data_IF_779210943218
#
_entry.id   IF_779210943218
#
_cell.length_a   1.000
_cell.length_b   1.000
_cell.length_c   1.000
_cell.angle_alpha   90.00
_cell.angle_beta   90.00
_cell.angle_gamma   90.00
#
_symmetry.space_group_name_H-M   'P 1'
#
loop_
_entity.id
_entity.type
_entity.pdbx_description
1 polymer ?
#
# COMPACT_ATOMS: atom_id res chain seq x y z
N UNK A 1 2.52 19.02 -24.66
CA UNK A 1 2.87 17.64 -24.56
C UNK A 1 3.96 16.29 -24.67
N UNK A 2 4.06 15.64 -24.15
CA UNK A 2 5.23 14.76 -24.30
C UNK A 2 5.20 13.29 -24.55
N UNK A 3 5.39 13.06 -25.88
CA UNK A 3 4.48 12.19 -26.66
C UNK A 3 5.32 10.50 -26.64
N UNK A 4 6.40 10.54 -26.26
CA UNK A 4 7.31 9.55 -26.17
C UNK A 4 7.18 9.03 -24.15
N UNK A 5 6.63 9.70 -23.66
CA UNK A 5 6.78 9.27 -22.10
C UNK A 5 5.90 7.89 -22.24
N UNK A 6 6.41 7.15 -21.72
CA UNK A 6 5.68 6.18 -20.83
C UNK A 6 4.79 6.47 -19.41
N UNK A 7 3.15 6.23 -20.18
CA UNK A 7 2.83 6.23 -18.20
C UNK A 7 2.66 4.95 -17.75
N UNK A 8 3.29 5.50 -16.66
CA UNK A 8 3.05 4.13 -15.21
C UNK A 8 2.29 4.38 -14.04
N UNK A 9 1.68 3.59 -13.87
CA UNK A 9 0.61 3.64 -12.68
C UNK A 9 1.33 3.43 -10.89
N UNK A 10 0.87 3.77 -10.10
CA UNK A 10 1.59 3.90 -8.30
C UNK A 10 1.43 2.50 -8.31
N UNK A 11 2.56 1.73 -8.32
CA UNK A 11 3.08 0.63 -7.26
C UNK A 11 2.29 0.56 -5.82
N UNK A 12 2.45 1.73 -5.25
CA UNK A 12 1.61 1.65 -4.04
C UNK A 12 -0.36 1.35 -4.12
N UNK A 13 -0.67 2.38 -4.61
CA UNK A 13 -1.65 2.34 -5.39
C UNK A 13 -2.26 1.36 -5.34
N UNK A 14 -1.72 -0.10 -6.59
CA UNK A 14 -1.83 -1.21 -6.50
C UNK A 14 -1.98 -2.36 -5.75
N UNK A 15 -0.90 -1.99 -5.18
CA UNK A 15 -0.74 -2.92 -3.94
C UNK A 15 -1.92 -2.69 -3.19
N UNK A 16 -2.25 -1.15 -2.83
CA UNK A 16 -3.30 -0.81 -1.71
C UNK A 16 -5.10 -0.99 -2.39
N UNK A 17 -5.12 -1.22 -3.27
CA UNK A 17 -6.05 -1.89 -4.47
C UNK A 17 -6.58 -3.22 -3.82
N UNK A 18 -5.76 -4.10 -4.00
CA UNK A 18 -6.03 -5.16 -3.51
C UNK A 18 -5.80 -5.80 -2.32
N UNK A 19 -5.34 -5.03 -1.05
CA UNK A 19 -5.26 -5.05 0.26
C UNK A 19 -6.65 -4.52 0.58
N UNK A 20 -7.21 -3.65 -0.07
CA UNK A 20 -8.47 -2.96 0.42
C UNK A 20 -9.66 -3.77 0.02
N UNK A 21 -9.40 -4.59 -0.83
CA UNK A 21 -10.67 -5.75 -1.57
C UNK A 21 -10.62 -6.77 -0.24
N UNK A 22 -9.28 -7.13 0.33
CA UNK A 22 -9.15 -8.04 1.41
C UNK A 22 -10.19 -7.17 2.55
N UNK A 23 -9.58 -6.08 3.23
CA UNK A 23 -10.07 -5.60 4.50
C UNK A 23 -11.53 -5.08 3.86
N UNK A 24 -11.96 -5.08 3.12
CA UNK A 24 -14.11 -5.08 2.65
C UNK A 24 -13.66 -6.27 2.76
N UNK A 25 -13.86 -7.69 2.25
CA UNK A 25 -14.32 -8.66 2.88
C UNK A 25 -14.41 -9.45 3.93
N UNK A 26 -13.24 -8.86 4.95
CA UNK A 26 -13.01 -9.25 6.62
C UNK A 26 -13.82 -8.33 7.30
N UNK A 27 -14.48 -6.71 6.76
CA UNK A 27 -15.38 -6.08 7.49
C UNK A 27 -16.73 -6.54 7.47
N UNK A 28 -16.81 -7.09 6.28
CA UNK A 28 -18.27 -7.79 5.67
C UNK A 28 -18.12 -9.27 6.81
N UNK A 29 -17.23 -9.95 6.55
CA UNK A 29 -17.44 -11.39 7.83
C UNK A 29 -17.40 -10.81 9.13
N UNK A 30 -16.68 -10.02 9.58
CA UNK A 30 -16.84 -9.26 10.86
C UNK A 30 -18.10 -8.75 11.56
N UNK A 31 -19.09 -8.05 10.30
CA UNK A 31 -20.18 -7.78 10.90
C UNK A 31 -21.45 -8.77 10.98
N UNK A 32 -21.02 -9.93 10.03
CA UNK A 32 -22.07 -11.31 10.17
C UNK A 32 -21.64 -12.00 11.45
N UNK A 33 -20.78 -12.49 11.36
CA UNK A 33 -19.89 -13.25 12.69
C UNK A 33 -19.78 -12.10 13.46
N UNK A 34 -20.77 -11.72 14.38
CA UNK A 34 -20.80 -11.10 15.23
C UNK A 34 -20.37 -11.47 16.48
N UNK A 35 -20.57 -12.66 16.99
CA UNK A 35 -20.10 -13.28 18.08
C UNK A 35 -18.54 -13.46 18.33
N UNK A 36 -17.53 -13.46 17.11
CA UNK A 36 -16.61 -13.12 16.88
C UNK A 36 -15.66 -12.14 16.27
N UNK A 37 -16.71 -11.19 16.02
CA UNK A 37 -16.19 -9.88 15.63
C UNK A 37 -15.01 -9.04 15.79
N UNK A 38 -14.85 -9.45 16.98
CA UNK A 38 -13.70 -9.14 18.24
C UNK A 38 -12.11 -9.58 17.70
N UNK A 39 -12.27 -10.99 17.36
CA UNK A 39 -11.12 -12.09 16.80
C UNK A 39 -10.90 -11.14 15.18
N UNK A 40 -11.96 -10.85 14.19
CA UNK A 40 -11.42 -10.34 13.21
C UNK A 40 -10.92 -8.90 13.62
N UNK A 41 -11.47 -7.73 14.15
CA UNK A 41 -10.80 -6.59 14.53
C UNK A 41 -9.24 -6.84 15.25
N UNK A 42 -9.32 -7.41 16.02
CA UNK A 42 -8.05 -7.25 17.04
C UNK A 42 -6.71 -8.24 15.83
N UNK A 43 -7.57 -8.86 15.51
CA UNK A 43 -5.99 -9.39 14.41
C UNK A 43 -6.04 -9.43 13.44
N UNK A 44 -6.58 -8.16 12.59
CA UNK A 44 -6.81 -7.46 11.22
C UNK A 44 -5.10 -7.37 10.72
N UNK A 45 -4.40 -6.67 11.26
CA UNK A 45 -2.96 -6.56 11.12
C UNK A 45 -1.95 -7.77 10.21
N UNK A 46 -2.68 -9.42 11.05
CA UNK A 46 -1.80 -10.64 10.75
C UNK A 46 -2.36 -10.75 9.25
N UNK A 47 -3.41 -10.09 8.59
CA UNK A 47 -4.05 -10.87 7.15
C UNK A 47 -3.26 -9.87 6.24
N UNK A 48 -2.50 -8.38 6.57
CA UNK A 48 -1.72 -7.75 5.92
C UNK A 48 -0.29 -8.05 5.78
N UNK A 49 0.40 -8.96 7.29
CA UNK A 49 1.98 -9.64 6.93
C UNK A 49 2.27 -10.11 5.62
N UNK A 50 3.48 -10.50 5.40
CA UNK A 50 4.05 -11.25 4.64
C UNK A 50 3.98 -12.69 5.60
N UNK A 51 3.10 -14.29 4.72
CA UNK A 51 3.02 -15.42 4.81
C UNK A 51 4.36 -16.07 5.99
N UNK A 52 5.34 -15.80 5.59
CA UNK A 52 6.66 -15.56 5.88
C UNK A 52 7.12 -15.09 7.43
N UNK A 53 6.29 -14.06 7.64
CA UNK A 53 7.00 -13.37 9.11
C UNK A 53 5.65 -13.13 10.16
N UNK A 54 5.11 -14.77 9.67
CA UNK A 54 4.15 -14.65 10.78
C UNK A 54 4.98 -15.43 11.87
N UNK A 55 4.54 -14.81 13.35
CA UNK A 55 5.45 -15.87 14.23
C UNK A 55 4.14 -17.08 14.59
N UNK A 56 4.45 -17.96 15.12
CA UNK A 56 3.50 -18.92 15.84
C UNK A 56 2.15 -18.85 16.41
N UNK A 57 2.44 -17.46 16.86
CA UNK A 57 0.99 -17.12 17.84
C UNK A 57 0.25 -16.18 17.19
N UNK A 58 0.58 -15.89 15.57
CA UNK A 58 0.11 -14.84 14.37
C UNK A 58 -0.61 -15.99 13.90
N UNK A 59 0.21 -17.16 13.12
CA UNK A 59 -0.30 -17.97 12.67
C UNK A 59 -1.66 -18.51 12.97
N UNK A 60 -1.57 -19.24 14.54
CA UNK A 60 -2.91 -20.02 15.15
C UNK A 60 -3.95 -18.83 14.80
N UNK A 61 -3.69 -17.34 15.15
CA UNK A 61 -4.77 -16.17 15.07
C UNK A 61 -5.35 -16.49 13.85
N UNK A 62 -4.35 -16.49 12.52
CA UNK A 62 -5.04 -16.42 11.14
C UNK A 62 -5.72 -17.92 10.86
N UNK A 63 -5.08 -18.86 11.26
CA UNK A 63 -5.95 -20.51 11.64
C UNK A 63 -7.63 -19.89 11.75
N UNK A 64 -7.25 -19.31 13.20
CA UNK A 64 -8.46 -19.22 13.84
C UNK A 64 -9.39 -18.33 13.45
N UNK A 65 -9.02 -17.48 12.21
CA UNK A 65 -10.08 -16.57 11.38
C UNK A 65 -10.44 -17.32 10.32
N UNK A 66 -9.87 -18.41 9.59
CA UNK A 66 -10.26 -19.26 8.79
C UNK A 66 -11.04 -19.92 8.81
N UNK A 67 -11.19 -20.49 10.18
CA UNK A 67 -12.05 -21.10 10.45
C UNK A 67 -13.36 -20.56 10.74
N UNK A 68 -13.39 -19.59 11.20
CA UNK A 68 -14.90 -19.25 11.47
C UNK A 68 -15.16 -18.34 9.86
N UNK A 69 -13.70 -17.96 9.28
CA UNK A 69 -14.79 -17.98 7.70
C UNK A 69 -14.10 -18.33 6.74
N UNK A 70 -14.43 -19.40 5.79
CA UNK A 70 -13.84 -20.23 4.17
C UNK A 70 -13.52 -18.75 3.52
N UNK A 71 -14.67 -17.94 3.67
CA UNK A 71 -14.60 -16.58 2.63
C UNK A 71 -13.36 -15.81 3.09
N UNK A 72 -13.48 -15.67 4.17
CA UNK A 72 -11.93 -14.42 4.45
C UNK A 72 -10.54 -15.22 4.41
N UNK A 73 -10.73 -16.71 4.08
CA UNK A 73 -9.57 -17.91 4.07
C UNK A 73 -9.20 -17.73 2.28
N UNK A 74 -10.25 -17.41 1.54
CA UNK A 74 -10.15 -17.61 -0.01
C UNK A 74 -9.89 -15.88 -0.41
N UNK A 75 -10.36 -14.88 0.02
CA UNK A 75 -9.88 -13.25 -0.20
C UNK A 75 -8.55 -13.23 0.54
N UNK A 76 -7.82 -13.75 1.29
CA UNK A 76 -6.52 -13.84 2.18
C UNK A 76 -6.03 -14.90 0.70
N UNK A 77 -6.03 -15.90 0.53
CA UNK A 77 -5.13 -16.37 -0.91
C UNK A 77 -5.28 -15.77 -1.68
N UNK A 78 -6.43 -14.69 -2.49
CA UNK A 78 -6.00 -14.01 -3.37
C UNK A 78 -5.11 -13.10 -3.51
N UNK A 79 -5.03 -12.23 -2.16
CA UNK A 79 -3.93 -11.43 -1.92
C UNK A 79 -2.61 -11.54 -1.27
N UNK A 80 -2.36 -13.43 -1.19
CA UNK A 80 -1.18 -13.46 -1.17
C UNK A 80 -0.67 -14.41 -2.62
N UNK A 81 -1.19 -14.68 -3.46
CA UNK A 81 -1.35 -15.12 -4.72
C UNK A 81 -0.66 -13.84 -5.44
N UNK A 82 -1.52 -12.49 -5.11
CA UNK A 82 -0.86 -11.51 -5.49
C UNK A 82 0.34 -10.94 -5.54
N UNK A 83 1.04 -11.09 -3.78
CA UNK A 83 2.43 -11.17 -3.93
C UNK A 83 3.06 -11.61 -4.49
N UNK A 84 2.82 -12.93 -4.77
CA UNK A 84 3.57 -13.64 -5.91
C UNK A 84 3.94 -13.14 -7.27
N UNK A 85 2.80 -12.15 -8.14
CA UNK A 85 2.62 -11.33 -8.96
C UNK A 85 4.11 -10.37 -9.06
N UNK A 86 4.45 -10.31 -7.61
CA UNK A 86 4.66 -8.77 -7.88
C UNK A 86 6.62 -9.36 -7.56
N UNK A 87 6.98 -10.37 -7.12
CA UNK A 87 8.14 -11.27 -7.43
C UNK A 87 8.60 -11.13 -9.16
N UNK A 88 8.09 -11.05 -9.76
CA UNK A 88 8.45 -10.88 -11.43
C UNK A 88 8.82 -9.84 -12.21
N UNK A 89 9.27 -9.85 -12.88
CA UNK A 89 10.34 -8.67 -12.98
C UNK A 89 10.61 -8.60 -14.97
N UNK A 90 10.39 -9.24 -15.69
CA UNK A 90 10.68 -9.00 -16.71
C UNK A 90 8.82 -8.59 -17.34
N UNK A 91 8.57 -8.61 -18.64
CA UNK A 91 6.89 -8.19 -18.69
C UNK A 91 6.37 -9.29 -18.92
N UNK A 92 6.97 -10.39 -19.79
CA UNK A 92 6.10 -11.60 -20.45
C UNK A 92 5.30 -12.10 -19.01
N UNK A 93 6.56 -12.31 -18.27
CA UNK A 93 6.00 -13.54 -16.89
C UNK A 93 5.32 -12.46 -16.26
N UNK A 94 5.16 -11.25 -16.03
CA UNK A 94 4.55 -9.76 -14.88
C UNK A 94 2.85 -10.37 -16.21
N UNK A 95 2.78 -10.23 -17.08
CA UNK A 95 1.34 -10.20 -17.84
C UNK A 95 0.58 -11.77 -17.77
N UNK A 96 1.67 -12.59 -17.55
CA UNK A 96 0.80 -14.00 -17.50
C UNK A 96 0.47 -14.46 -16.44
N UNK A 97 1.26 -13.69 -15.44
CA UNK A 97 0.75 -13.90 -13.52
C UNK A 97 -0.51 -12.76 -13.52
N UNK A 98 -0.22 -11.51 -13.70
CA UNK A 98 -1.45 -10.74 -14.15
C UNK A 98 -2.79 -11.82 -14.18
N UNK A 99 -2.49 -12.18 -15.84
CA UNK A 99 -4.05 -12.92 -16.21
C UNK A 99 -4.26 -14.30 -15.19
N UNK A 100 -3.25 -15.28 -14.94
CA UNK A 100 -3.61 -16.13 -13.97
C UNK A 100 -4.17 -15.53 -12.67
N UNK A 101 -3.78 -14.73 -11.78
CA UNK A 101 -4.39 -14.13 -11.10
C UNK A 101 -5.90 -13.72 -11.20
N UNK A 102 -5.85 -12.82 -11.88
CA UNK A 102 -7.56 -12.10 -12.59
C UNK A 102 -8.23 -13.29 -12.89
N UNK A 103 -7.78 -14.28 -13.37
CA UNK A 103 -8.64 -15.62 -13.43
C UNK A 103 -9.43 -16.37 -12.26
N UNK A 104 -7.99 -16.40 -11.36
CA UNK A 104 -8.40 -17.03 -9.80
C UNK A 104 -9.13 -15.91 -9.21
N UNK A 105 -9.49 -14.54 -9.56
CA UNK A 105 -10.23 -13.65 -8.87
C UNK A 105 -11.49 -13.64 -9.36
N UNK A 106 -11.67 -13.84 -10.70
CA UNK A 106 -13.08 -14.24 -11.57
C UNK A 106 -13.96 -15.13 -10.89
N UNK A 107 -13.07 -16.58 -10.42
CA UNK A 107 -13.63 -17.91 -10.26
C UNK A 107 -13.23 -18.03 -8.61
N UNK A 108 -13.38 -16.58 -8.16
CA UNK A 108 -13.78 -16.55 -6.22
C UNK A 108 -14.52 -16.53 -5.89
N UNK A 109 -15.14 -15.78 -7.07
CA UNK A 109 -16.40 -14.61 -6.83
C UNK A 109 -16.76 -14.11 -5.57
N UNK A 110 -16.02 -13.17 -5.00
CA UNK A 110 -15.88 -12.88 -4.35
C UNK A 110 -16.19 -11.01 -4.69
N UNK A 111 -17.55 -10.54 -4.26
CA UNK A 111 -17.63 -9.44 -4.93
C UNK A 111 -16.64 -8.39 -4.56
N UNK A 112 -16.21 -7.86 -3.90
CA UNK A 112 -15.15 -6.86 -3.22
C UNK A 112 -13.95 -6.56 -3.70
N UNK A 113 -13.65 -8.19 -4.34
CA UNK A 113 -12.85 -8.21 -5.52
C UNK A 113 -13.01 -7.79 -7.19
N UNK A 114 -14.36 -8.11 -7.65
CA UNK A 114 -14.44 -7.86 -8.81
C UNK A 114 -14.20 -6.24 -9.59
N UNK A 115 -14.05 -5.27 -8.65
CA UNK A 115 -13.67 -4.10 -8.96
C UNK A 115 -12.44 -4.00 -9.70
N UNK A 116 -11.56 -4.83 -9.25
CA UNK A 116 -9.85 -5.22 -10.01
C UNK A 116 -10.16 -5.42 -11.05
N UNK A 117 -11.22 -6.64 -11.82
CA UNK A 117 -11.08 -7.30 -13.02
C UNK A 117 -11.24 -5.97 -13.73
N UNK A 118 -11.79 -4.92 -13.42
CA UNK A 118 -12.27 -3.72 -14.46
C UNK A 118 -10.76 -2.98 -14.52
N UNK A 119 -10.76 -2.79 -13.08
CA UNK A 119 -9.54 -1.63 -13.00
C UNK A 119 -7.98 -2.52 -13.70
N UNK A 120 -8.16 -3.64 -13.58
CA UNK A 120 -6.61 -4.49 -14.12
C UNK A 120 -6.76 -4.56 -15.82
N UNK A 121 -7.68 -4.64 -16.16
CA UNK A 121 -7.93 -4.56 -17.25
C UNK A 121 -8.13 -2.96 -17.91
N UNK A 122 -8.84 -2.17 -17.54
CA UNK A 122 -8.73 -0.77 -18.26
C UNK A 122 -7.28 -0.08 -17.82
N UNK A 123 -6.17 -0.08 -16.54
CA UNK A 123 -5.07 0.34 -16.26
C UNK A 123 -3.75 -0.89 -16.75
N UNK A 124 -3.82 -2.19 -17.89
CA UNK A 124 -3.53 -2.88 -17.75
C UNK A 124 -2.01 -2.55 -17.92
N UNK A 125 -1.63 -1.79 -19.10
CA UNK A 125 -0.44 -1.14 -19.55
C UNK A 125 0.51 -0.45 -18.68
N UNK A 126 -0.52 0.54 -17.58
CA UNK A 126 0.34 1.13 -16.83
C UNK A 126 0.62 0.59 -15.51
N UNK A 127 -0.51 -0.74 -15.08
CA UNK A 127 0.09 -2.03 -14.07
C UNK A 127 1.51 -2.33 -14.61
N UNK A 128 1.70 -2.81 -15.82
CA UNK A 128 2.83 -3.55 -16.31
C UNK A 128 3.87 -2.89 -16.16
N UNK A 129 4.06 -1.69 -16.88
CA UNK A 129 5.03 -0.02 -16.59
C UNK A 129 5.39 -0.48 -15.26
N UNK A 130 3.91 -0.42 -14.46
CA UNK A 130 4.79 -0.10 -12.82
C UNK A 130 5.39 -0.83 -12.21
N UNK A 131 5.16 -2.74 -13.09
CA UNK A 131 6.12 -3.80 -12.03
C UNK A 131 7.09 -3.77 -13.11
N UNK A 132 7.44 -3.64 -14.02
CA UNK A 132 8.65 -3.94 -14.28
C UNK A 132 9.91 -2.44 -14.53
N UNK A 133 9.28 -1.45 -14.91
CA UNK A 133 9.87 -0.07 -14.56
C UNK A 133 10.52 0.37 -13.59
N UNK A 134 12.17 1.11 -13.16
CA UNK A 134 12.52 0.89 -11.88
C UNK A 134 11.74 2.23 -10.78
N UNK A 135 10.68 3.06 -11.54
CA UNK A 135 10.20 3.95 -10.99
C UNK A 135 8.99 4.46 -9.94
N UNK A 136 9.61 5.00 -8.97
CA UNK A 136 8.99 4.86 -7.56
C UNK A 136 8.23 6.22 -7.33
N UNK A 137 7.12 6.12 -6.96
CA UNK A 137 6.64 7.61 -5.87
C UNK A 137 7.20 8.00 -4.65
N UNK A 138 8.19 6.73 -4.14
CA UNK A 138 8.10 7.05 -2.95
C UNK A 138 8.57 8.58 -2.69
N UNK A 139 10.10 9.49 -3.33
CA UNK A 139 10.30 10.93 -3.39
C UNK A 139 9.59 11.65 -3.04
N UNK A 140 8.39 11.67 -4.21
CA UNK A 140 7.54 12.16 -4.51
C UNK A 140 6.21 12.78 -3.56
N UNK A 141 6.12 11.27 -2.94
CA UNK A 141 4.99 11.05 -1.74
C UNK A 141 5.84 11.42 -0.58
N UNK A 142 7.45 11.38 -0.12
CA UNK A 142 8.12 11.81 0.68
C UNK A 142 7.84 13.31 1.13
N UNK A 143 8.44 13.90 -0.37
CA UNK A 143 7.85 15.45 -0.42
C UNK A 143 7.02 16.01 0.35
N UNK A 144 5.72 15.35 -0.24
CA UNK A 144 4.48 15.96 -0.62
C UNK A 144 3.64 15.67 1.15
N UNK A 145 4.45 14.32 1.69
CA UNK A 145 4.32 14.41 3.23
C UNK A 145 4.89 15.65 4.11
N UNK A 146 6.14 16.11 3.92
CA UNK A 146 6.47 17.30 4.33
C UNK A 146 6.08 18.09 4.20
N UNK A 147 5.58 18.59 2.84
CA UNK A 147 4.47 19.75 2.96
C UNK A 147 2.84 19.87 3.78
N UNK A 148 2.55 18.78 3.78
CA UNK A 148 1.49 18.74 4.59
C UNK A 148 1.87 18.20 5.58
N UNK A 149 3.29 18.31 6.58
CA UNK A 149 3.80 18.31 7.91
C UNK A 149 3.23 20.25 7.94
N UNK A 150 4.85 20.62 7.20
CA UNK A 150 4.80 22.23 7.21
C UNK A 150 3.38 22.83 7.39
N UNK A 151 2.32 22.44 6.49
CA UNK A 151 0.91 23.10 6.47
C UNK A 151 0.31 22.97 7.84
N UNK A 152 0.10 22.07 8.15
CA UNK A 152 -0.35 21.41 9.44
C UNK A 152 0.33 22.31 11.13
N UNK A 153 1.92 22.19 11.02
CA UNK A 153 2.46 23.32 12.43
C UNK A 153 1.95 25.00 12.23
N UNK A 154 1.57 25.16 10.95
CA UNK A 154 2.00 26.43 10.51
C UNK A 154 0.49 27.22 10.39
N UNK A 155 -0.87 26.22 11.40
CA UNK A 155 -1.40 26.76 11.29
C UNK A 155 -2.47 27.18 9.75
N UNK A 156 -2.00 27.13 8.89
CA UNK A 156 -2.21 27.34 7.35
C UNK A 156 -1.21 29.38 7.30
N UNK A 157 -0.73 29.14 5.79
CA UNK A 157 0.36 30.01 5.61
C UNK A 157 -0.58 30.90 4.29
N UNK A 158 -0.55 31.82 4.31
CA UNK A 158 -1.41 32.73 3.60
C UNK A 158 -0.87 33.61 2.77
N UNK A 159 0.33 33.43 2.63
CA UNK A 159 1.74 33.83 1.57
C UNK A 159 2.28 33.23 0.81
N UNK A 160 1.72 33.00 -0.85
CA UNK A 160 2.39 31.29 -1.24
C UNK A 160 4.09 31.75 -1.59
N UNK A 161 4.47 32.80 -1.47
CA UNK A 161 6.08 33.12 -1.40
C UNK A 161 6.87 32.82 -0.03
N UNK A 162 6.00 32.77 1.00
CA UNK A 162 6.38 32.48 2.48
C UNK A 162 6.71 30.76 2.01
N UNK A 163 5.17 30.36 1.62
CA UNK A 163 4.50 28.70 2.03
C UNK A 163 6.49 28.25 0.86
N UNK A 164 6.24 28.41 -0.34
CA UNK A 164 7.15 28.14 -1.27
C UNK A 164 8.67 28.08 -1.25
N UNK A 165 9.04 29.27 0.03
CA UNK A 165 10.57 29.35 0.61
C UNK A 165 10.43 28.22 1.29
N UNK A 166 9.60 27.91 2.27
CA UNK A 166 9.61 27.14 3.34
C UNK A 166 9.96 25.38 2.69
N UNK A 167 9.18 25.56 1.93
CA UNK A 167 8.68 24.34 0.74
C UNK A 167 10.21 24.00 0.21
N UNK A 168 10.71 24.82 -0.53
CA UNK A 168 12.37 25.04 -0.82
C UNK A 168 13.24 24.65 -0.26
N UNK A 169 13.13 24.95 1.52
CA UNK A 169 13.66 24.92 2.11
C UNK A 169 13.84 23.45 2.80
N UNK A 170 12.99 22.66 3.25
CA UNK A 170 12.61 21.75 3.92
C UNK A 170 13.05 20.37 2.91
N UNK A 171 13.39 20.81 1.85
CA UNK A 171 13.45 19.60 0.51
C UNK A 171 15.28 19.92 0.24
N UNK A 172 15.51 21.15 0.28
CA UNK A 172 16.98 21.41 -0.04
C UNK A 172 18.10 20.71 1.13
N UNK A 173 17.58 20.74 2.08
CA UNK A 173 18.19 19.67 3.19
C UNK A 173 18.60 18.05 2.79
N UNK A 174 19.47 17.76 2.41
CA UNK A 174 20.12 16.45 2.16
C UNK A 174 21.02 16.57 2.33
N UNK A 175 22.04 16.37 3.23
CA UNK A 175 22.51 16.09 4.23
C UNK A 175 23.10 16.53 6.00
N UNK A 176 22.98 14.65 6.84
CA UNK A 176 22.90 15.35 8.12
C UNK A 176 22.45 15.53 9.07
N UNK A 177 21.96 14.82 9.90
CA UNK A 177 21.55 14.95 11.68
C UNK A 177 22.60 16.25 12.02
N UNK A 178 22.30 17.29 12.14
CA UNK A 178 23.05 18.10 12.51
C UNK A 178 22.36 18.21 14.11
N UNK A 179 22.99 16.89 14.79
CA UNK A 179 22.95 16.93 16.28
C UNK A 179 23.09 18.65 16.92
N UNK A 180 22.29 18.99 17.34
CA UNK A 180 22.36 20.16 18.37
C UNK A 180 23.26 19.46 19.81
N UNK A 181 24.37 19.72 19.54
CA UNK A 181 25.16 20.08 21.06
C UNK A 181 25.03 21.08 21.52
N UNK A 182 24.23 21.46 22.07
CA UNK A 182 24.31 22.80 22.48
C UNK A 182 25.32 23.04 23.62
N UNK A 183 26.26 23.89 23.14
CA UNK A 183 27.28 24.41 23.48
C UNK A 183 27.08 25.88 24.31
N UNK A 184 26.26 26.04 25.39
CA UNK A 184 26.64 27.25 25.79
C UNK A 184 27.65 27.26 26.48
N UNK A 185 29.17 27.65 26.25
CA UNK A 185 29.92 28.56 26.60
C UNK A 185 29.23 29.55 27.81
N UNK A 186 29.99 29.10 29.26
CA UNK A 186 29.58 30.06 30.35
C UNK A 186 30.69 30.90 29.82
N UNK A 187 30.41 32.20 29.99
CA UNK A 187 31.89 33.16 30.45
C UNK A 187 31.14 33.64 31.82
N UNK A 188 32.58 33.49 32.58
CA UNK A 188 32.62 34.27 33.77
C UNK A 188 33.18 32.81 34.97
#
# INVERSE_FOLDING_TARGET
MVPQAEIVADRFHLIRLVTFALERVRKVEQNLLCNVSRTFKANKRVLTKRFESLTDKEFTKLMDMFHYSPRLHRAYTLKQSFSHVLKFKDKENIQWAIDQWLSLVEASELPEFQSLLKTFTFWRTEIINALTLPYSNGFTEGCNNKIKVLKRCSFGLQNFERFRNRILFINAKKGHATTMSHVLSKSA
#
